data_IF_736306332868
#
_entry.id   IF_736306332868
#
_cell.length_a   1.000
_cell.length_b   1.000
_cell.length_c   1.000
_cell.angle_alpha   90.00
_cell.angle_beta   90.00
_cell.angle_gamma   90.00
#
_symmetry.space_group_name_H-M   'P 1'
#
loop_
_entity.id
_entity.type
_entity.pdbx_description
1 polymer ?
#
# COMPACT_ATOMS: atom_id res chain seq x y z
N UNK A 1 -5.29 -15.28 -37.22
CA UNK A 1 -4.78 -15.09 -36.13
C UNK A 1 -4.43 -13.71 -36.24
N UNK A 2 -5.48 -12.93 -35.10
CA UNK A 2 -5.29 -11.23 -35.38
C UNK A 2 -4.20 -11.13 -34.48
N UNK A 3 -3.22 -10.12 -35.14
CA UNK A 3 -2.05 -9.81 -34.77
C UNK A 3 -2.60 -8.81 -33.27
N UNK A 4 -1.90 -8.39 -32.26
CA UNK A 4 -1.94 -7.70 -31.04
C UNK A 4 -0.86 -6.62 -31.92
N UNK A 5 -1.64 -5.77 -32.29
CA UNK A 5 -0.42 -4.37 -32.58
C UNK A 5 -0.55 -3.26 -31.01
N UNK A 6 0.41 -3.52 -31.05
CA UNK A 6 1.17 -2.73 -29.70
C UNK A 6 1.59 -1.29 -30.18
N UNK A 7 0.69 -0.49 -29.43
CA UNK A 7 0.27 1.39 -29.63
C UNK A 7 1.53 2.03 -28.68
N UNK A 8 2.61 2.15 -29.02
CA UNK A 8 3.59 3.11 -27.75
C UNK A 8 2.95 4.60 -27.87
N UNK A 9 2.08 5.11 -26.95
CA UNK A 9 1.86 5.94 -26.70
C UNK A 9 2.69 6.44 -25.62
N UNK A 10 3.27 7.62 -26.22
CA UNK A 10 4.34 9.12 -24.79
C UNK A 10 3.34 9.70 -24.22
N UNK A 11 2.50 9.60 -23.59
CA UNK A 11 1.40 10.02 -22.53
C UNK A 11 2.56 11.16 -21.72
N UNK A 12 2.46 12.36 -21.81
CA UNK A 12 2.81 12.36 -20.31
C UNK A 12 1.22 13.36 -19.92
N UNK A 13 1.55 12.51 -18.35
CA UNK A 13 0.83 12.24 -17.58
C UNK A 13 1.11 13.10 -16.13
N UNK A 14 0.44 13.76 -15.70
CA UNK A 14 0.82 14.43 -14.25
C UNK A 14 0.31 13.70 -12.90
N UNK A 15 0.71 13.54 -11.70
CA UNK A 15 0.12 13.12 -11.09
C UNK A 15 -1.67 13.07 -10.79
N UNK A 16 -1.78 13.85 -10.85
CA UNK A 16 -3.51 14.38 -10.38
C UNK A 16 -4.11 13.94 -11.65
N UNK A 17 -3.91 13.91 -12.69
CA UNK A 17 -3.99 12.92 -13.93
C UNK A 17 -4.33 11.69 -13.77
N UNK A 18 -2.93 10.95 -13.31
CA UNK A 18 -3.08 9.52 -13.17
C UNK A 18 -4.78 9.22 -12.21
N UNK A 19 -4.10 9.59 -11.39
CA UNK A 19 -5.31 9.60 -10.41
C UNK A 19 -7.14 9.80 -10.50
N UNK A 20 -7.10 10.72 -11.73
CA UNK A 20 -8.46 10.60 -11.91
C UNK A 20 -8.43 9.40 -12.81
N UNK A 21 -7.81 9.07 -13.51
CA UNK A 21 -7.79 8.15 -14.49
C UNK A 21 -8.21 6.41 -13.24
N UNK A 22 -7.15 6.42 -12.28
CA UNK A 22 -7.29 5.47 -10.95
C UNK A 22 -8.96 5.53 -10.44
N UNK A 23 -9.47 6.72 -10.12
CA UNK A 23 -11.01 6.99 -9.57
C UNK A 23 -11.82 6.03 -10.52
N UNK A 24 -11.66 6.34 -11.86
CA UNK A 24 -12.55 5.65 -12.83
C UNK A 24 -12.52 4.30 -13.12
N UNK A 25 -11.41 3.74 -12.64
CA UNK A 25 -11.36 1.94 -12.77
C UNK A 25 -13.00 1.31 -11.91
N UNK A 26 -13.25 0.66 -12.06
CA UNK A 26 -14.36 -0.30 -11.48
C UNK A 26 -13.44 -0.91 -10.67
N UNK A 27 -14.33 -2.07 -9.74
CA UNK A 27 -13.53 -2.28 -8.44
C UNK A 27 -12.72 -3.66 -9.17
N UNK A 28 -13.23 -4.46 -9.95
CA UNK A 28 -12.38 -5.47 -10.15
C UNK A 28 -10.60 -5.22 -10.76
N UNK A 29 -10.78 -3.55 -11.61
CA UNK A 29 -10.07 -3.29 -12.16
C UNK A 29 -8.64 -2.45 -11.03
N UNK A 30 -9.40 -1.97 -9.87
CA UNK A 30 -8.59 -1.36 -8.66
C UNK A 30 -8.26 -2.43 -8.06
N UNK A 31 -8.55 -3.92 -8.13
CA UNK A 31 -7.75 -4.83 -7.40
C UNK A 31 -6.56 -4.92 -8.15
N UNK A 32 -6.53 -5.64 -9.36
CA UNK A 32 -5.74 -5.53 -10.21
C UNK A 32 -4.17 -4.74 -10.45
N UNK A 33 -4.94 -3.26 -10.28
CA UNK A 33 -3.94 -2.33 -10.35
C UNK A 33 -2.84 -2.74 -8.78
N UNK A 34 -3.63 -2.57 -7.41
CA UNK A 34 -3.22 -2.69 -6.27
C UNK A 34 -2.22 -3.72 -6.22
N UNK A 35 -2.45 -5.22 -6.80
CA UNK A 35 -1.38 -5.79 -6.52
C UNK A 35 -0.60 -6.01 -7.71
N UNK A 36 -0.64 -5.11 -8.82
CA UNK A 36 0.65 -4.59 -9.85
C UNK A 36 1.01 -3.74 -9.31
N UNK A 37 0.93 -2.78 -7.96
CA UNK A 37 1.49 -1.75 -7.17
C UNK A 37 2.50 -2.38 -6.26
N UNK A 38 1.55 -3.38 -5.41
CA UNK A 38 2.01 -3.69 -4.23
C UNK A 38 2.58 -5.05 -4.04
N UNK A 39 4.09 -5.27 -4.74
CA UNK A 39 5.04 -6.53 -4.51
C UNK A 39 5.57 -6.56 -3.23
N UNK A 40 6.40 -7.44 -2.88
CA UNK A 40 7.26 -8.16 -1.70
C UNK A 40 8.03 -7.39 -2.22
N UNK A 41 8.90 -6.92 -2.88
CA UNK A 41 10.24 -6.39 -3.30
C UNK A 41 9.72 -4.80 -3.18
N UNK A 42 8.80 -3.84 -2.87
CA UNK A 42 9.14 -2.40 -2.46
C UNK A 42 9.37 -2.18 -1.22
N UNK A 43 10.47 -0.99 -1.97
CA UNK A 43 10.83 -0.39 -0.63
C UNK A 43 9.75 0.42 0.21
N UNK A 44 9.55 0.22 1.55
CA UNK A 44 8.99 0.73 2.44
C UNK A 44 9.57 2.36 2.78
N UNK A 45 9.13 3.56 2.60
CA UNK A 45 9.19 4.38 2.48
C UNK A 45 10.32 4.90 3.95
N UNK A 46 11.20 5.49 3.83
CA UNK A 46 12.39 5.99 5.10
C UNK A 46 11.29 6.55 6.32
N UNK A 47 10.25 7.38 5.75
CA UNK A 47 9.70 7.56 6.89
C UNK A 47 8.42 6.65 7.72
N UNK A 48 8.19 5.93 7.31
CA UNK A 48 7.58 4.77 7.27
C UNK A 48 8.59 3.56 8.55
N UNK A 49 9.51 3.45 7.56
CA UNK A 49 10.64 2.59 8.31
C UNK A 49 10.91 3.31 9.85
N UNK A 50 11.28 4.51 9.82
CA UNK A 50 11.72 5.03 10.97
C UNK A 50 10.58 5.31 12.59
N UNK A 51 9.15 5.36 11.73
CA UNK A 51 7.87 5.66 12.74
C UNK A 51 8.18 4.01 13.40
N UNK A 52 8.35 2.78 12.50
CA UNK A 52 8.46 1.56 12.47
C UNK A 52 9.26 1.06 14.18
N UNK A 53 10.46 1.77 13.60
CA UNK A 53 11.66 0.93 14.70
C UNK A 53 11.52 2.30 15.91
N UNK A 54 11.11 3.56 15.78
CA UNK A 54 10.48 4.30 16.83
C UNK A 54 9.61 3.33 17.97
N UNK A 55 9.15 3.23 17.28
CA UNK A 55 7.93 2.01 18.15
C UNK A 55 8.19 1.01 18.93
N UNK A 56 8.88 -0.12 17.66
CA UNK A 56 9.69 -0.97 18.70
C UNK A 56 10.78 -0.50 19.36
N UNK A 57 11.60 0.52 19.67
CA UNK A 57 12.57 1.02 21.09
C UNK A 57 11.63 1.41 21.90
N UNK A 58 10.15 1.85 22.17
CA UNK A 58 9.36 2.22 22.94
C UNK A 58 9.02 1.43 23.59
N UNK A 59 8.57 0.09 22.57
CA UNK A 59 8.11 -1.49 23.09
C UNK A 59 9.55 -1.86 24.20
N UNK A 60 10.76 -1.74 23.45
CA UNK A 60 11.59 -2.51 24.55
C UNK A 60 11.90 -2.09 25.43
N UNK A 61 11.79 -0.54 25.59
CA UNK A 61 11.93 0.34 26.67
C UNK A 61 10.52 0.24 27.87
N UNK A 62 9.64 -0.11 27.22
CA UNK A 62 8.53 -0.26 28.21
C UNK A 62 7.52 -1.11 28.02
N UNK A 63 8.13 -2.52 28.17
CA UNK A 63 7.04 -3.61 28.12
C UNK A 63 5.40 -3.95 28.18
N UNK A 64 5.42 -3.50 29.15
CA UNK A 64 3.80 -3.27 29.10
C UNK A 64 3.01 -2.16 28.26
N UNK A 65 4.06 -1.71 27.79
CA UNK A 65 3.20 -1.06 26.33
C UNK A 65 2.24 -1.75 25.52
N UNK A 66 2.82 -3.22 25.35
CA UNK A 66 2.14 -4.11 24.28
C UNK A 66 1.42 -4.69 24.87
N UNK A 67 0.21 -4.74 24.32
CA UNK A 67 -0.94 -5.52 24.58
C UNK A 67 -0.98 -6.96 23.56
N UNK A 68 -1.35 -8.40 24.67
CA UNK A 68 -1.22 -9.72 23.99
C UNK A 68 -1.86 -9.56 22.98
N UNK A 69 -2.01 -9.56 21.53
CA UNK A 69 -2.94 -9.50 20.10
C UNK A 69 -4.13 -10.03 20.68
N UNK A 70 -4.43 -11.19 21.42
CA UNK A 70 -5.70 -12.08 21.95
C UNK A 70 -6.58 -11.26 22.83
N UNK A 71 -5.93 -9.84 23.81
CA UNK A 71 -6.64 -8.80 23.72
C UNK A 71 -7.05 -7.72 23.13
N UNK A 72 -6.05 -7.42 22.36
CA UNK A 72 -6.58 -6.28 21.43
C UNK A 72 -6.77 -6.66 20.52
N UNK A 73 -7.31 -7.53 19.55
CA UNK A 73 -8.16 -7.72 18.96
C UNK A 73 -10.23 -7.54 19.50
N UNK A 74 -10.09 -7.92 21.31
CA UNK A 74 -11.39 -7.67 21.92
C UNK A 74 -11.51 -6.25 21.98
N UNK A 75 -10.99 -5.24 21.86
CA UNK A 75 -10.94 -3.89 21.94
C UNK A 75 -11.04 -3.12 20.90
N UNK A 76 -10.63 -3.81 19.60
CA UNK A 76 -11.48 -3.07 18.24
C UNK A 76 -12.88 -3.49 18.12
N UNK A 77 -13.32 -1.94 17.74
CA UNK A 77 -15.01 -1.82 17.18
C UNK A 77 -15.04 -2.57 16.05
N UNK A 78 -15.93 -3.35 15.50
CA UNK A 78 -16.63 -3.51 14.71
C UNK A 78 -16.53 -2.30 13.02
#
# INVERSE_FOLDING_TARGET
>A
MKATETLDLKINLDFKQLTSIVKQLNSSEKMKLNEAIWDDGMEIPEEHQKLVLQRIKKARQNPNRMLPWDKAIKMLKP
#
